data_IF_522864086901
#
_entry.id   IF_522864086901
#
_cell.length_a   1.000
_cell.length_b   1.000
_cell.length_c   1.000
_cell.angle_alpha   90.00
_cell.angle_beta   90.00
_cell.angle_gamma   90.00
#
_symmetry.space_group_name_H-M   'P 1'
#
loop_
_entity.id
_entity.type
_entity.pdbx_description
1 polymer ?
#
# COMPACT_ATOMS: atom_id res chain seq x y z
N UNK A 1 -4.34 18.84 -30.62
CA UNK A 1 -3.16 17.86 -30.22
C UNK A 1 -3.87 17.85 -29.01
N UNK A 2 -3.93 16.18 -29.17
CA UNK A 2 -4.99 15.12 -27.60
C UNK A 2 -3.73 15.95 -26.69
N UNK A 3 -5.10 16.17 -25.31
CA UNK A 3 -4.26 16.73 -24.19
C UNK A 3 -3.73 15.18 -23.28
N UNK A 4 -2.36 15.00 -23.28
CA UNK A 4 -1.54 14.06 -22.59
C UNK A 4 -1.82 13.95 -21.09
N UNK A 5 -2.36 13.23 -20.35
CA UNK A 5 -2.32 12.76 -19.34
C UNK A 5 -0.97 12.48 -18.82
N UNK A 6 -0.73 13.57 -17.72
CA UNK A 6 0.52 13.62 -17.04
C UNK A 6 0.53 12.40 -16.15
N UNK A 7 1.56 11.89 -15.28
CA UNK A 7 2.02 11.22 -14.09
C UNK A 7 0.96 11.26 -12.96
N UNK A 8 0.14 12.55 -12.94
CA UNK A 8 -0.45 12.53 -11.64
C UNK A 8 -2.27 12.06 -12.30
N UNK A 9 -1.96 12.45 -13.46
CA UNK A 9 -3.86 11.82 -14.27
C UNK A 9 -3.66 10.50 -14.00
N UNK A 10 -2.60 10.17 -14.70
CA UNK A 10 -2.35 8.16 -14.27
C UNK A 10 -2.33 7.99 -13.54
N UNK A 11 -1.92 8.05 -12.20
CA UNK A 11 -2.13 7.93 -10.80
C UNK A 11 -3.47 7.97 -10.22
N UNK A 12 -4.18 9.25 -10.50
CA UNK A 12 -5.25 9.21 -10.06
C UNK A 12 -6.34 8.04 -10.91
N UNK A 13 -6.20 8.16 -12.11
CA UNK A 13 -7.02 7.11 -13.26
C UNK A 13 -6.82 5.97 -12.69
N UNK A 14 -5.93 5.36 -12.17
CA UNK A 14 -5.27 4.27 -11.68
C UNK A 14 -5.95 3.30 -10.39
N UNK A 15 -5.76 4.57 -9.55
CA UNK A 15 -6.04 4.09 -8.06
C UNK A 15 -8.04 4.49 -8.08
N UNK A 16 -8.53 5.10 -9.00
CA UNK A 16 -9.70 5.09 -8.63
C UNK A 16 -10.90 3.96 -9.04
N UNK A 17 -11.67 3.75 -7.61
CA UNK A 17 -13.00 2.79 -7.78
C UNK A 17 -13.93 3.83 -7.70
N UNK A 18 -14.94 3.22 -8.39
CA UNK A 18 -16.27 3.79 -8.95
C UNK A 18 -16.99 3.96 -7.70
N UNK A 19 -17.06 5.01 -7.59
CA UNK A 19 -17.99 5.91 -6.26
C UNK A 19 -16.95 6.55 -5.53
N UNK A 20 -15.50 6.73 -5.14
CA UNK A 20 -14.32 6.57 -4.54
C UNK A 20 -14.52 8.61 -4.83
N UNK A 21 -14.66 9.02 -3.26
CA UNK A 21 -14.51 10.50 -2.82
C UNK A 21 -12.74 11.12 -3.33
N UNK A 22 -12.63 12.18 -3.80
CA UNK A 22 -11.51 12.99 -3.78
C UNK A 22 -10.53 12.90 -2.67
N UNK A 23 -10.93 12.63 -1.62
CA UNK A 23 -10.58 12.35 -0.30
C UNK A 23 -10.04 10.87 0.02
N UNK A 24 -10.49 9.70 -0.51
CA UNK A 24 -10.84 8.90 -0.53
C UNK A 24 -9.18 8.31 -1.48
N UNK A 25 -9.14 8.72 -3.13
CA UNK A 25 -8.51 8.37 -3.68
C UNK A 25 -6.98 9.23 -3.21
N UNK A 26 -6.84 10.30 -2.74
CA UNK A 26 -5.42 10.76 -2.27
C UNK A 26 -5.09 10.66 -1.01
N UNK A 27 -5.90 9.38 -0.38
CA UNK A 27 -5.11 8.83 0.57
C UNK A 27 -4.71 7.20 0.12
N UNK A 28 -5.35 6.75 -0.99
CA UNK A 28 -4.92 5.71 -1.31
C UNK A 28 -3.34 5.98 -2.25
N UNK A 29 -3.57 6.82 -2.93
CA UNK A 29 -1.98 7.28 -3.72
C UNK A 29 -1.18 8.18 -3.01
N UNK A 30 -1.06 8.48 -2.06
CA UNK A 30 -0.44 9.25 -0.49
C UNK A 30 -0.46 10.57 -1.22
N UNK A 31 -1.22 11.39 -1.55
CA UNK A 31 -0.96 12.76 -2.13
C UNK A 31 -2.00 13.61 -1.43
N UNK A 32 -1.79 15.06 -1.59
CA UNK A 32 -2.32 16.05 -0.95
C UNK A 32 -4.21 15.81 -1.43
N UNK A 33 -5.03 16.16 -0.63
CA UNK A 33 -6.42 16.38 -1.40
C UNK A 33 -6.75 17.73 -2.59
N UNK A 34 -5.69 18.66 -2.10
CA UNK A 34 -5.95 19.73 -2.87
C UNK A 34 -5.35 19.65 -4.21
N UNK A 35 -3.97 18.63 -4.36
CA UNK A 35 -3.57 18.58 -5.34
C UNK A 35 -4.28 17.40 -6.11
N UNK A 36 -5.25 16.32 -5.70
CA UNK A 36 -6.13 15.44 -6.17
C UNK A 36 -6.98 16.10 -6.88
N UNK A 37 -7.54 16.92 -6.10
CA UNK A 37 -8.84 18.04 -6.62
C UNK A 37 -8.76 18.84 -8.04
N UNK A 38 -7.78 19.43 -7.80
CA UNK A 38 -6.81 19.83 -9.51
C UNK A 38 -6.75 18.93 -10.59
N UNK A 39 -6.39 17.82 -10.33
CA UNK A 39 -6.09 16.78 -11.15
C UNK A 39 -7.61 16.33 -11.33
N UNK A 40 -8.31 15.58 -10.48
CA UNK A 40 -9.52 15.43 -10.91
C UNK A 40 -10.51 16.64 -11.43
N UNK A 41 -10.46 17.93 -11.45
CA UNK A 41 -10.94 18.59 -12.37
C UNK A 41 -10.20 18.61 -13.71
N UNK A 42 -9.23 18.86 -13.54
CA UNK A 42 -8.37 18.02 -15.09
C UNK A 42 -8.83 17.13 -15.83
N UNK A 43 -9.14 16.12 -15.07
CA UNK A 43 -9.84 15.06 -16.17
C UNK A 43 -11.22 14.68 -16.16
N UNK A 44 -12.14 15.36 -15.43
CA UNK A 44 -13.56 16.25 -15.77
C UNK A 44 -14.03 16.71 -17.24
N UNK A 45 -13.17 17.80 -16.93
CA UNK A 45 -13.02 18.70 -18.11
C UNK A 45 -12.28 17.93 -19.31
N UNK A 46 -11.71 17.29 -19.30
CA UNK A 46 -11.01 16.41 -20.33
C UNK A 46 -12.20 15.07 -20.52
N UNK A 47 -12.87 15.08 -19.78
CA UNK A 47 -14.17 13.91 -20.42
C UNK A 47 -13.23 12.25 -19.83
N UNK A 48 -12.26 12.51 -18.82
CA UNK A 48 -11.95 11.17 -18.65
C UNK A 48 -12.72 10.05 -17.41
N UNK A 49 -13.88 11.34 -16.53
CA UNK A 49 -14.27 11.16 -15.38
C UNK A 49 -15.34 11.70 -14.98
N UNK A 50 -16.31 11.07 -14.26
CA UNK A 50 -16.92 12.23 -13.50
C UNK A 50 -17.15 12.37 -12.10
N UNK A 51 -17.64 13.57 -11.55
CA UNK A 51 -18.31 13.34 -10.18
C UNK A 51 -19.24 14.04 -10.17
N UNK A 52 -20.20 12.89 -9.74
CA UNK A 52 -21.52 12.85 -8.89
C UNK A 52 -21.61 12.07 -7.76
N UNK A 53 -22.07 12.48 -7.30
CA UNK A 53 -21.96 12.07 -5.42
C UNK A 53 -20.41 10.58 -5.16
N UNK A 54 -20.03 11.04 -5.92
CA UNK A 54 -18.61 10.42 -5.92
C UNK A 54 -17.61 9.81 -7.58
N UNK A 55 -16.64 9.62 -7.27
CA UNK A 55 -15.84 9.53 -8.90
C UNK A 55 -16.30 8.58 -9.75
N UNK A 56 -16.48 8.55 -10.92
CA UNK A 56 -16.92 7.61 -11.70
C UNK A 56 -15.56 7.59 -13.33
N UNK A 57 -15.08 6.48 -13.31
CA UNK A 57 -14.58 6.45 -14.57
C UNK A 57 -15.48 6.23 -15.54
N UNK A 58 -14.98 6.71 -16.75
CA UNK A 58 -15.72 6.53 -18.05
C UNK A 58 -15.21 5.66 -19.19
N UNK A 59 -13.79 4.88 -19.31
CA UNK A 59 -13.74 3.81 -20.19
C UNK A 59 -12.56 3.26 -19.36
N UNK A 60 -13.13 2.22 -18.96
CA UNK A 60 -11.60 1.23 -18.31
C UNK A 60 -10.51 1.03 -19.06
N UNK A 61 -10.81 0.96 -20.69
CA UNK A 61 -9.31 0.74 -21.75
C UNK A 61 -8.12 1.83 -20.86
N UNK A 62 -8.33 2.71 -20.55
CA UNK A 62 -8.03 3.62 -19.88
C UNK A 62 -6.98 3.52 -19.16
N UNK A 63 -7.40 2.93 -18.26
CA UNK A 63 -7.15 2.18 -16.82
C UNK A 63 -6.02 1.48 -17.34
N UNK A 64 -6.27 0.06 -17.81
CA UNK A 64 -5.58 -0.91 -18.59
C UNK A 64 -3.93 -0.36 -19.38
N UNK A 65 -4.66 0.43 -20.54
CA UNK A 65 -3.32 1.19 -21.15
C UNK A 65 -2.12 1.96 -20.44
N UNK A 66 -2.83 2.61 -19.08
CA UNK A 66 -2.35 3.08 -18.42
C UNK A 66 -1.34 1.83 -17.08
N UNK A 67 -1.48 0.92 -16.67
CA UNK A 67 -1.19 0.09 -16.35
C UNK A 67 0.07 -0.51 -17.06
N UNK A 68 -0.12 -0.81 -18.49
CA UNK A 68 0.72 -1.61 -18.77
C UNK A 68 1.59 -0.12 -19.20
N UNK A 69 1.61 0.74 -19.53
CA UNK A 69 2.88 1.90 -19.59
C UNK A 69 3.24 2.29 -18.37
N UNK A 70 2.87 2.45 -17.51
CA UNK A 70 3.33 2.33 -16.28
C UNK A 70 4.65 0.57 -16.02
N UNK A 71 4.12 -0.08 -16.03
CA UNK A 71 4.44 -1.29 -16.08
C UNK A 71 6.15 -1.07 -17.21
N UNK A 72 6.09 -0.52 -18.27
CA UNK A 72 6.75 -0.80 -19.12
C UNK A 72 7.99 0.41 -19.13
N UNK A 73 7.37 1.49 -18.28
CA UNK A 73 8.44 2.60 -17.59
C UNK A 73 9.51 2.17 -16.72
N UNK A 74 8.47 1.00 -15.47
CA UNK A 74 9.69 0.36 -14.50
C UNK A 74 10.76 0.13 -14.48
N UNK A 75 11.05 -0.85 -16.46
CA UNK A 75 12.09 -1.10 -16.79
C UNK A 75 13.43 -0.06 -16.67
N UNK A 76 13.04 1.54 -17.00
CA UNK A 76 13.68 2.54 -17.18
C UNK A 76 13.61 3.35 -15.68
N UNK A 77 13.08 3.48 -14.82
CA UNK A 77 12.94 3.78 -13.94
C UNK A 77 11.97 2.95 -12.63
N UNK A 78 12.36 2.15 -11.76
CA UNK A 78 12.14 1.25 -11.05
C UNK A 78 11.34 2.17 -10.09
N UNK A 79 10.34 1.53 -9.49
CA UNK A 79 9.22 1.70 -8.12
C UNK A 79 10.11 2.21 -7.27
N UNK A 80 10.01 3.49 -6.73
CA UNK A 80 10.56 3.91 -5.20
C UNK A 80 9.66 3.24 -4.20
N UNK A 81 10.15 3.32 -2.98
CA UNK A 81 9.40 3.12 -1.94
C UNK A 81 8.32 3.47 -1.32
N UNK A 82 7.72 4.54 -1.71
CA UNK A 82 6.37 5.02 -1.87
C UNK A 82 5.62 4.42 -2.53
N UNK A 83 6.24 4.30 -3.93
CA UNK A 83 5.34 3.98 -5.06
C UNK A 83 5.03 2.28 -5.24
N UNK A 84 6.03 1.44 -4.31
CA UNK A 84 5.81 0.54 -3.77
C UNK A 84 4.07 -0.14 -2.88
N UNK A 85 4.41 0.66 -2.19
CA UNK A 85 3.04 0.69 -1.02
C UNK A 85 1.40 1.17 -1.67
N UNK A 86 1.65 1.91 -2.99
CA UNK A 86 0.46 2.52 -3.62
C UNK A 86 0.67 1.23 -4.48
N UNK A 87 1.34 0.52 -5.30
CA UNK A 87 1.38 -0.23 -6.54
C UNK A 87 0.05 -1.45 -6.62
N UNK A 88 0.12 -2.25 -5.24
CA UNK A 88 -1.14 -3.21 -4.86
C UNK A 88 -2.21 -2.52 -5.59
N UNK A 89 -2.69 -1.25 -4.78
CA UNK A 89 -3.66 -1.03 -5.19
C UNK A 89 -4.43 -1.03 -6.67
N UNK A 90 -3.02 -1.38 -7.84
CA UNK A 90 -3.70 -1.39 -8.96
C UNK A 90 -3.75 -2.49 -9.49
N UNK A 91 -3.53 -3.84 -8.61
CA UNK A 91 -3.77 -4.79 -9.25
C UNK A 91 -4.98 -5.58 -8.92
N UNK A 92 -5.87 -4.66 -8.94
CA UNK A 92 -7.25 -5.05 -8.64
C UNK A 92 -7.88 -6.39 -8.07
N UNK A 93 -6.71 -7.03 -7.05
CA UNK A 93 -7.14 -8.40 -6.45
C UNK A 93 -6.80 -7.69 -4.94
N UNK A 94 -7.72 -8.53 -3.95
CA UNK A 94 -7.78 -8.67 -2.54
C UNK A 94 -6.34 -8.59 -1.85
N UNK A 95 -5.89 -7.82 -1.18
CA UNK A 95 -4.85 -7.68 -0.10
C UNK A 95 -4.66 -7.24 1.16
N UNK A 96 -4.06 -7.25 2.06
CA UNK A 96 -4.00 -6.20 3.48
C UNK A 96 -2.29 -6.58 3.79
N UNK A 97 -1.78 -5.65 4.46
CA UNK A 97 -0.53 -5.19 4.74
C UNK A 97 -0.41 -5.70 6.00
N UNK A 98 0.62 -6.66 6.02
CA UNK A 98 1.54 -8.01 7.15
C UNK A 98 1.79 -7.19 8.05
N UNK A 99 2.39 -7.60 8.78
CA UNK A 99 3.91 -7.49 9.45
C UNK A 99 4.39 -6.30 10.35
N UNK A 100 5.93 -5.27 9.76
CA UNK A 100 5.97 -4.24 9.70
C UNK A 100 5.67 -3.47 8.85
N UNK A 101 4.81 -3.82 8.03
CA UNK A 101 4.23 -2.87 6.81
C UNK A 101 2.50 -2.46 7.77
N UNK A 102 1.92 -3.75 8.42
CA UNK A 102 1.01 -3.00 9.27
C UNK A 102 0.94 -2.54 9.92
N UNK A 103 1.64 -2.45 11.46
CA UNK A 103 2.28 -1.27 12.27
C UNK A 103 2.57 -0.24 11.88
N UNK A 104 3.45 -0.02 10.57
CA UNK A 104 3.84 0.95 10.00
C UNK A 104 2.36 1.80 8.81
N UNK A 105 1.71 1.59 8.79
CA UNK A 105 0.14 2.08 8.18
C UNK A 105 -0.97 2.52 9.53
N UNK A 106 -0.66 1.60 10.53
CA UNK A 106 -1.35 1.71 11.60
C UNK A 106 -1.19 2.83 12.42
N UNK A 107 0.59 2.77 12.31
CA UNK A 107 0.86 4.50 13.20
C UNK A 107 0.82 5.32 11.95
N UNK A 108 0.50 5.09 11.23
CA UNK A 108 0.52 6.60 9.84
C UNK A 108 1.56 6.80 9.31
N UNK A 109 2.41 5.87 9.33
CA UNK A 109 3.89 6.16 8.94
C UNK A 109 4.48 6.60 10.18
N UNK A 110 4.30 6.78 11.39
CA UNK A 110 5.12 7.54 12.42
C UNK A 110 6.17 6.32 12.94
N UNK A 111 6.21 5.20 12.72
CA UNK A 111 7.06 4.18 12.96
C UNK A 111 7.67 3.75 12.01
N UNK A 112 8.90 4.01 11.17
CA UNK A 112 10.24 3.43 10.41
C UNK A 112 11.40 2.63 11.16
N UNK A 113 11.71 2.44 12.42
CA UNK A 113 13.14 2.06 12.68
C UNK A 113 13.87 0.97 11.91
N UNK A 114 12.84 0.24 11.95
CA UNK A 114 13.28 -1.40 11.44
C UNK A 114 13.75 -1.39 10.11
N UNK A 115 13.38 -0.42 9.42
CA UNK A 115 13.27 -0.19 7.69
C UNK A 115 14.97 0.08 7.27
N UNK A 116 15.94 -0.39 6.52
CA UNK A 116 16.64 -0.27 5.78
C UNK A 116 16.46 0.25 3.72
N UNK A 117 16.34 1.63 3.75
CA UNK A 117 16.04 2.26 2.42
C UNK A 117 16.69 0.72 1.38
N UNK A 118 18.00 0.27 1.45
CA UNK A 118 18.60 -0.64 0.74
C UNK A 118 18.23 -2.66 0.77
N UNK A 119 17.31 -2.88 1.57
CA UNK A 119 16.81 -3.71 2.00
C UNK A 119 15.58 -3.73 2.46
N UNK A 120 14.36 -3.51 1.45
CA UNK A 120 13.24 -3.04 1.58
C UNK A 120 11.87 -3.92 0.97
N UNK A 121 11.84 -5.21 1.76
CA UNK A 121 10.33 -5.77 1.66
C UNK A 121 9.19 -5.31 2.39
N UNK A 122 8.08 -5.17 1.46
CA UNK A 122 7.12 -4.86 2.37
C UNK A 122 6.37 -6.13 2.02
N UNK A 123 5.59 -6.76 2.93
CA UNK A 123 4.54 -8.02 3.40
C UNK A 123 2.98 -7.74 3.36
N UNK A 124 2.37 -8.67 2.83
CA UNK A 124 1.29 -8.82 2.32
C UNK A 124 0.17 -9.59 2.34
N UNK A 125 -0.68 -10.03 3.15
CA UNK A 125 -1.31 -11.08 2.74
C UNK A 125 -2.29 -11.22 1.41
N UNK A 126 -2.54 -12.02 0.57
CA UNK A 126 -3.02 -12.50 -0.24
C UNK A 126 -3.89 -13.75 -0.67
N UNK A 127 -5.15 -14.08 -1.29
CA UNK A 127 -5.71 -14.78 -1.23
C UNK A 127 -4.80 -16.17 -1.53
N UNK A 128 -4.92 -17.17 -1.26
CA UNK A 128 -3.92 -18.33 -1.99
C UNK A 128 -4.29 -18.38 -3.61
N UNK A 129 -5.25 -18.74 -3.95
CA UNK A 129 -5.63 -18.40 -5.50
C UNK A 129 -5.17 -17.83 -6.24
N UNK A 130 -4.97 -16.44 -5.45
CA UNK A 130 -4.42 -15.32 -6.49
C UNK A 130 -2.53 -15.39 -6.40
N UNK A 131 -2.31 -16.13 -5.88
CA UNK A 131 -0.35 -16.17 -5.45
C UNK A 131 0.14 -16.10 -6.91
N UNK A 132 0.05 -16.60 -8.39
CA UNK A 132 0.33 -16.20 -9.25
C UNK A 132 0.36 -15.37 -9.79
N UNK A 133 -1.01 -14.84 -9.67
CA UNK A 133 -1.54 -13.34 -10.03
C UNK A 133 -1.15 -11.94 -9.37
N UNK A 134 -0.44 -12.71 -8.35
CA UNK A 134 0.34 -11.37 -7.46
C UNK A 134 1.65 -11.50 -7.98
N UNK A 135 2.17 -12.66 -8.43
CA UNK A 135 3.57 -12.82 -8.67
C UNK A 135 3.80 -12.45 -9.85
N UNK A 136 2.96 -12.78 -11.06
CA UNK A 136 3.04 -12.10 -12.43
C UNK A 136 2.54 -10.54 -12.30
N UNK A 137 1.62 -9.73 -11.40
CA UNK A 137 1.07 -8.65 -11.04
C UNK A 137 2.67 -7.52 -11.22
N UNK A 138 3.47 -8.28 -10.21
CA UNK A 138 4.80 -7.71 -9.55
C UNK A 138 6.04 -8.10 -10.55
N UNK A 139 6.42 -8.54 -11.35
CA UNK A 139 6.88 -9.17 -11.79
C UNK A 139 6.92 -8.13 -13.24
N UNK A 140 5.95 -7.79 -13.76
CA UNK A 140 5.69 -6.77 -14.61
C UNK A 140 6.52 -5.48 -14.60
N UNK A 141 6.45 -5.38 -13.14
CA UNK A 141 7.41 -3.91 -12.22
C UNK A 141 8.48 -4.45 -11.80
N UNK A 142 9.26 -5.63 -12.61
CA UNK A 142 10.40 -5.79 -12.04
C UNK A 142 10.67 -6.02 -10.50
N UNK A 143 9.43 -6.52 -9.62
CA UNK A 143 9.53 -6.54 -8.03
C UNK A 143 9.76 -7.95 -7.95
N UNK A 144 10.52 -8.48 -7.48
CA UNK A 144 10.54 -9.96 -6.94
C UNK A 144 9.43 -10.29 -5.86
N UNK A 145 9.04 -11.14 -5.85
CA UNK A 145 8.14 -11.87 -5.01
C UNK A 145 8.46 -13.32 -4.47
N UNK A 146 8.18 -13.85 -3.47
CA UNK A 146 8.22 -14.98 -2.42
C UNK A 146 7.50 -15.15 -1.66
N UNK A 147 7.12 -16.11 -0.93
CA UNK A 147 6.34 -16.53 0.07
C UNK A 147 6.69 -16.24 1.75
N UNK A 148 8.88 -16.38 1.68
CA UNK A 148 9.56 -15.89 2.75
C UNK A 148 10.34 -14.72 1.80
N UNK A 149 10.49 -13.90 3.04
CA UNK A 149 12.02 -12.86 2.91
C UNK A 149 12.63 -13.59 1.77
N UNK A 150 13.38 -12.99 1.12
CA UNK A 150 14.66 -12.98 0.61
C UNK A 150 15.41 -12.51 0.71
N UNK A 151 16.81 -12.80 0.88
CA UNK A 151 17.98 -11.97 1.29
C UNK A 151 18.38 -11.00 0.15
N UNK A 152 18.82 -9.79 0.28
CA UNK A 152 19.10 -8.74 -0.04
C UNK A 152 20.41 -9.00 -1.18
N UNK A 153 20.95 -9.09 -1.06
CA UNK A 153 22.58 -9.70 -1.98
C UNK A 153 22.04 -10.91 -2.70
N UNK A 154 20.79 -11.60 -3.23
CA UNK A 154 20.38 -12.04 -3.92
C UNK A 154 19.16 -11.52 -4.89
N UNK A 155 19.22 -10.08 -4.67
CA UNK A 155 17.81 -9.19 -5.76
C UNK A 155 18.59 -8.28 -6.49
N UNK A 156 18.01 -8.03 -7.55
CA UNK A 156 18.14 -6.69 -8.22
C UNK A 156 17.53 -5.38 -7.62
N UNK A 157 17.61 -4.95 -6.41
CA UNK A 157 17.14 -3.32 -5.95
C UNK A 157 16.50 -3.95 -4.57
N UNK A 158 16.75 -2.73 -4.26
CA UNK A 158 15.94 -2.86 -2.58
C UNK A 158 14.74 -3.27 -2.44
N UNK A 159 13.39 -3.06 -3.79
CA UNK A 159 12.31 -3.61 -2.87
C UNK A 159 11.99 -5.23 -3.36
N UNK A 160 11.42 -5.69 -2.34
CA UNK A 160 10.99 -7.54 -2.57
C UNK A 160 9.29 -7.46 -2.37
N UNK A 161 8.26 -7.91 -2.03
CA UNK A 161 6.93 -7.92 -2.03
C UNK A 161 6.65 -9.67 -0.77
N UNK A 162 6.83 -9.52 -0.16
CA UNK A 162 6.54 -10.63 0.55
C UNK A 162 4.85 -11.27 0.63
N UNK A 163 5.32 -12.32 -0.24
CA UNK A 163 3.07 -13.01 -0.22
C UNK A 163 3.10 -13.79 0.61
N UNK A 164 2.17 -13.67 1.56
CA UNK A 164 1.62 -14.17 2.87
C UNK A 164 -0.05 -15.00 2.23
N UNK A 165 -0.14 -16.06 1.71
CA UNK A 165 -0.83 -16.98 1.29
C UNK A 165 -1.84 -17.24 2.14
N UNK A 166 -3.30 -16.66 2.09
CA UNK A 166 -4.15 -16.95 3.15
C UNK A 166 -5.79 -17.27 2.27
N UNK A 167 -6.06 -18.64 3.15
CA UNK A 167 -7.90 -18.85 2.42
C UNK A 167 -8.82 -18.02 3.06
N UNK A 168 -8.66 -16.66 3.75
CA UNK A 168 -9.43 -15.71 4.11
C UNK A 168 -8.70 -14.31 4.26
N UNK A 169 -8.90 -13.20 3.67
CA UNK A 169 -8.28 -12.16 4.14
C UNK A 169 -9.22 -11.54 4.63
N UNK A 170 -8.84 -10.67 6.16
CA UNK A 170 -9.56 -9.47 7.13
C UNK A 170 -8.63 -8.09 7.14
N UNK A 171 -9.00 -7.65 6.20
CA UNK A 171 -8.87 -6.38 5.91
C UNK A 171 -9.88 -5.03 7.09
N UNK A 172 -8.78 -3.90 7.54
CA UNK A 172 -9.47 -2.68 7.73
C UNK A 172 -8.80 -1.86 6.58
N UNK A 173 -9.84 -0.58 6.90
CA UNK A 173 -9.12 0.31 5.62
C UNK A 173 -8.22 1.88 6.71
N UNK A 174 -7.00 2.17 6.76
CA UNK A 174 -6.30 2.76 7.61
C UNK A 174 -5.64 3.50 6.48
N UNK A 175 -6.77 5.42 6.23
CA UNK A 175 -5.49 6.36 5.39
C UNK A 175 -5.43 5.79 4.11
N UNK A 176 -6.48 4.60 3.17
CA UNK A 176 -6.66 4.46 2.11
C UNK A 176 -6.08 3.16 1.46
N UNK A 177 -5.51 2.62 2.70
CA UNK A 177 -4.62 1.09 2.91
C UNK A 177 -5.50 0.44 3.50
N UNK A 178 -5.26 -1.04 2.50
CA UNK A 178 -5.95 -2.34 3.30
C UNK A 178 -4.65 -3.21 4.36
N UNK A 179 -4.91 -2.96 5.65
CA UNK A 179 -4.23 -3.72 6.85
C UNK A 179 -4.70 -4.27 7.47
N UNK A 180 -4.38 -5.26 7.61
CA UNK A 180 -4.83 -6.67 8.92
C UNK A 180 -5.32 -5.78 10.18
N UNK A 181 -6.22 -6.59 10.75
CA UNK A 181 -6.97 -5.70 11.79
C UNK A 181 -5.95 -5.79 12.81
N UNK A 182 -6.19 -4.22 13.35
CA UNK A 182 -5.39 -3.68 15.10
C UNK A 182 -4.23 -4.59 15.44
N UNK A 183 -5.34 -5.04 16.26
CA UNK A 183 -5.49 -6.44 17.29
C UNK A 183 -3.97 -7.54 16.51
N UNK A 184 -4.07 -7.73 15.50
CA UNK A 184 -3.35 -8.69 14.43
C UNK A 184 -1.83 -7.74 14.55
N UNK A 185 -1.69 -6.96 14.32
CA UNK A 185 -0.78 -5.63 13.77
C UNK A 185 -0.11 -5.77 15.59
N UNK A 186 -1.18 -5.59 16.32
CA UNK A 186 -0.35 -5.39 17.91
C UNK A 186 0.33 -6.90 18.26
N UNK A 187 -0.42 -7.53 17.89
CA UNK A 187 -0.20 -8.83 18.60
C UNK A 187 1.36 -9.22 17.83
N UNK A 188 1.69 -8.63 16.05
CA UNK A 188 3.16 -9.28 15.91
C UNK A 188 4.07 -8.21 16.11
N UNK A 189 3.68 -6.95 16.78
CA UNK A 189 4.70 -6.08 17.23
C UNK A 189 4.78 -5.87 19.02
N UNK A 190 4.09 -7.01 19.80
CA UNK A 190 4.45 -7.50 20.81
C UNK A 190 5.33 -8.89 21.09
N UNK A 191 5.34 -9.55 19.53
CA UNK A 191 5.62 -10.98 19.64
C UNK A 191 7.52 -10.34 19.27
N UNK A 192 7.81 -8.96 18.52
CA UNK A 192 8.98 -8.56 18.82
C UNK A 192 8.84 -7.30 19.60
N UNK A 193 8.91 -7.18 20.38
CA UNK A 193 8.57 -5.57 21.40
C UNK A 193 10.31 -5.13 21.11
N UNK A 194 11.28 -5.50 21.50
CA UNK A 194 12.77 -4.73 21.41
C UNK A 194 12.65 -4.13 20.56
N UNK A 195 12.51 -4.47 19.20
CA UNK A 195 12.22 -3.17 17.79
C UNK A 195 10.75 -2.45 17.80
N UNK A 196 10.10 -3.18 18.15
CA UNK A 196 8.24 -2.02 18.20
C UNK A 196 7.75 -1.91 19.58
N UNK A 197 8.49 -1.52 20.69
CA UNK A 197 8.14 -0.62 21.75
C UNK A 197 7.76 0.51 21.98
N UNK A 198 8.48 1.20 20.61
CA UNK A 198 8.09 2.98 20.42
C UNK A 198 6.60 3.03 19.69
N UNK A 199 6.59 2.06 18.58
CA UNK A 199 5.45 1.74 17.74
C UNK A 199 3.98 0.85 18.70
N UNK A 200 4.28 0.14 19.45
CA UNK A 200 3.27 0.24 20.51
C UNK A 200 2.99 1.10 21.86
N UNK A 201 3.82 2.42 22.08
CA UNK A 201 3.52 3.54 22.47
C UNK A 201 2.96 4.22 21.86
N UNK A 202 2.88 4.41 20.12
CA UNK A 202 2.29 5.09 19.26
C UNK A 202 0.35 4.10 19.53
N UNK A 203 0.73 3.53 19.25
CA UNK A 203 -0.68 2.97 18.82
C UNK A 203 -1.73 3.19 20.22
N UNK A 204 -1.01 2.69 21.04
CA UNK A 204 -1.76 2.90 22.67
C UNK A 204 -2.45 4.02 22.95
N UNK A 205 -1.18 5.30 22.37
CA UNK A 205 -1.61 6.73 22.58
C UNK A 205 -3.17 7.18 20.93
N UNK A 206 -3.10 6.60 20.21
CA UNK A 206 -4.31 6.59 18.90
C UNK A 206 -5.35 5.67 19.33
N UNK A 207 -5.22 4.58 19.38
CA UNK A 207 -6.42 4.26 19.91
C UNK A 207 -6.28 3.27 20.86
N UNK A 208 -7.75 4.14 21.82
CA UNK A 208 -8.20 3.16 23.11
C UNK A 208 -8.63 2.02 23.46
N UNK A 209 -8.46 0.93 22.11
CA UNK A 209 -8.99 -0.11 21.86
C UNK A 209 -7.00 -1.36 22.07
N UNK A 210 -6.36 -0.57 22.14
CA UNK A 210 -5.52 -1.48 22.58
C UNK A 210 -5.02 -2.08 23.94
N UNK A 211 -5.65 -3.35 24.12
CA UNK A 211 -4.84 -3.60 25.20
C UNK A 211 -3.50 -4.24 25.00
N UNK A 212 -2.58 -3.45 25.72
CA UNK A 212 -1.24 -3.22 25.57
C UNK A 212 -1.26 -4.36 26.82
N UNK A 213 -1.23 -5.73 27.45
CA UNK A 213 -1.23 -6.06 28.48
C UNK A 213 0.29 -6.00 28.78
N UNK A 214 1.03 -4.72 28.94
CA UNK A 214 2.52 -4.01 29.39
C UNK A 214 2.46 -4.56 31.10
N UNK A 215 2.21 -5.64 31.37
CA UNK A 215 2.81 -6.10 32.38
C UNK A 215 4.36 -5.60 32.54
N UNK A 216 4.65 -4.58 33.06
CA UNK A 216 5.30 -3.64 33.56
C UNK A 216 6.49 -4.96 34.82
N UNK A 217 6.90 -5.72 33.82
CA UNK A 217 8.27 -6.17 34.66
C UNK A 217 9.55 -5.45 35.28
N UNK A 218 8.93 -4.76 36.09
CA UNK A 218 10.09 -3.86 37.28
C UNK A 218 10.12 -5.45 37.94
N UNK A 219 12.05 -5.92 36.69
CA UNK A 219 12.70 -6.61 38.21
C UNK A 219 13.04 -5.63 39.21
N UNK A 220 12.98 -6.05 40.50
CA UNK A 220 13.25 -5.39 41.93
C UNK A 220 14.73 -5.74 41.69
N UNK A 221 15.52 -3.96 41.59
CA UNK A 221 17.25 -4.18 41.73
C UNK A 221 16.85 -4.48 43.70
#
# INVERSE_FOLDING_TARGET
MYEVCGEKEFKVLLALDPGDSISGVARKIDENRETIRRVVNRLEEAGYVVYDDGLQFLDQTIRDVGLEFLAAAAATSPPSIPEAYVLPQFAGMDYAFTAIDAVYVWTRGGYQVAREPDDYPLFIAVHESDFDAWTAFFDRFGIPTAEDRQPADGLDGAIQVVLEPRAEIEAEMVDGRPVIPLQDAVAFANEYYATFESALDMLDRMYDQVDTDVNYRREPT
#
